data_IF_502078193510
#
_entry.id   IF_502078193510
#
_cell.length_a   1.000
_cell.length_b   1.000
_cell.length_c   1.000
_cell.angle_alpha   90.00
_cell.angle_beta   90.00
_cell.angle_gamma   90.00
#
_symmetry.space_group_name_H-M   'P 1'
#
loop_
_entity.id
_entity.type
_entity.pdbx_description
1 polymer ?
#
# COMPACT_ATOMS: atom_id res chain seq x y z
N UNK A 1 23.72 -6.76 19.55
CA UNK A 1 22.50 -6.32 21.13
C UNK A 1 21.24 -6.08 20.06
N UNK A 2 21.09 -5.02 19.33
CA UNK A 2 20.11 -4.49 18.58
C UNK A 2 19.21 -5.31 17.62
N UNK A 3 20.15 -6.54 16.35
CA UNK A 3 19.48 -7.00 15.89
C UNK A 3 18.60 -7.99 16.32
N UNK A 4 18.94 -8.44 17.14
CA UNK A 4 18.23 -9.40 18.43
C UNK A 4 16.78 -8.64 18.74
N UNK A 5 16.63 -7.52 19.33
CA UNK A 5 15.83 -6.85 19.31
C UNK A 5 14.99 -6.83 18.33
N UNK A 6 15.18 -6.27 16.77
CA UNK A 6 14.44 -6.19 15.81
C UNK A 6 14.07 -7.49 15.24
N UNK A 7 14.58 -9.23 15.83
CA UNK A 7 14.25 -10.21 15.50
C UNK A 7 13.05 -10.77 16.42
N UNK A 8 13.21 -9.90 17.49
CA UNK A 8 12.20 -10.27 18.25
C UNK A 8 10.69 -10.01 18.09
N UNK A 9 10.74 -8.54 17.57
CA UNK A 9 9.80 -7.96 16.97
C UNK A 9 9.31 -8.11 16.01
N UNK A 10 10.15 -8.52 15.24
CA UNK A 10 9.14 -8.97 13.95
C UNK A 10 9.03 -10.77 13.99
N UNK A 11 9.84 -11.43 14.87
CA UNK A 11 9.30 -12.90 15.50
C UNK A 11 7.55 -12.57 15.75
N UNK A 12 7.33 -11.68 17.31
CA UNK A 12 5.88 -11.96 17.64
C UNK A 12 5.11 -11.08 16.78
N UNK A 13 5.26 -10.14 15.75
CA UNK A 13 4.36 -9.78 14.93
C UNK A 13 4.09 -10.70 14.21
N UNK A 14 4.82 -11.74 14.03
CA UNK A 14 4.82 -12.72 12.43
C UNK A 14 3.64 -13.54 13.43
N UNK A 15 4.42 -14.30 14.24
CA UNK A 15 3.63 -15.37 15.20
C UNK A 15 1.81 -15.42 15.34
N UNK A 16 1.94 -13.40 16.06
CA UNK A 16 0.61 -13.36 16.82
C UNK A 16 -0.45 -13.42 15.07
N UNK A 17 0.42 -12.55 14.13
CA UNK A 17 -0.41 -12.67 13.13
C UNK A 17 -1.29 -13.90 12.43
N UNK A 18 -0.05 -14.90 12.50
CA UNK A 18 -0.17 -16.40 11.99
C UNK A 18 -1.42 -16.87 12.98
N UNK A 19 -1.10 -16.99 14.11
CA UNK A 19 -1.74 -17.25 15.39
C UNK A 19 -2.97 -17.08 15.39
N UNK A 20 -3.47 -15.67 14.90
CA UNK A 20 -4.91 -14.94 15.08
C UNK A 20 -5.36 -15.04 13.73
N UNK A 21 -4.73 -15.26 12.65
CA UNK A 21 -5.71 -15.52 11.32
C UNK A 21 -6.90 -16.58 11.58
N UNK A 22 -6.40 -17.50 12.02
CA UNK A 22 -8.36 -18.72 12.00
C UNK A 22 -9.22 -18.17 12.79
N UNK A 23 -8.90 -17.84 13.88
CA UNK A 23 -10.30 -16.48 14.48
C UNK A 23 -10.52 -15.36 13.59
N UNK A 24 -9.75 -15.01 13.37
CA UNK A 24 -10.07 -13.48 12.10
C UNK A 24 -11.07 -14.18 11.08
N UNK A 25 -10.77 -15.55 10.26
CA UNK A 25 -11.75 -16.15 9.42
C UNK A 25 -12.46 -16.25 10.42
N UNK A 26 -12.70 -16.85 11.27
CA UNK A 26 -14.19 -17.48 12.02
C UNK A 26 -14.83 -16.75 12.29
N UNK A 27 -14.42 -15.50 12.95
CA UNK A 27 -15.08 -14.03 12.86
C UNK A 27 -15.96 -13.32 11.72
N UNK A 28 -14.91 -13.38 10.59
CA UNK A 28 -15.77 -13.18 9.38
C UNK A 28 -17.03 -13.78 8.63
N UNK A 29 -16.58 -14.99 8.82
CA UNK A 29 -17.72 -15.63 8.38
C UNK A 29 -19.50 -15.38 9.19
N UNK A 30 -19.20 -15.47 10.65
CA UNK A 30 -20.28 -14.81 11.68
C UNK A 30 -20.94 -13.30 11.77
N UNK A 31 -19.95 -12.36 11.22
CA UNK A 31 -20.06 -11.57 10.57
C UNK A 31 -20.86 -10.75 9.49
N UNK A 32 -20.54 -12.33 8.79
CA UNK A 32 -20.96 -11.94 6.97
C UNK A 32 -19.77 -10.63 6.18
N UNK A 33 -18.37 -10.68 7.12
CA UNK A 33 -17.45 -9.60 6.41
C UNK A 33 -16.89 -11.30 5.13
N UNK A 34 -17.34 -11.54 4.14
CA UNK A 34 -16.64 -12.26 2.98
C UNK A 34 -16.88 -11.81 1.84
N UNK A 35 -16.24 -12.11 1.17
CA UNK A 35 -15.91 -12.04 -0.57
C UNK A 35 -16.83 -12.82 -1.05
N UNK A 36 -18.16 -12.82 -1.47
CA UNK A 36 -18.65 -14.13 -2.46
C UNK A 36 -18.32 -13.65 -3.91
N UNK A 37 -18.23 -15.31 -4.42
CA UNK A 37 -17.85 -15.14 -5.85
C UNK A 37 -19.01 -14.33 -6.84
N UNK A 38 -18.34 -13.39 -8.14
CA UNK A 38 -19.36 -12.82 -9.10
C UNK A 38 -18.45 -12.87 -9.70
N UNK A 39 -19.12 -12.44 -11.35
CA UNK A 39 -19.05 -12.25 -12.25
C UNK A 39 -17.52 -11.45 -12.74
N UNK A 40 -17.54 -10.50 -11.68
CA UNK A 40 -16.00 -9.35 -11.89
C UNK A 40 -14.95 -9.79 -10.55
N UNK A 41 -15.26 -10.54 -9.81
CA UNK A 41 -13.95 -11.47 -9.21
C UNK A 41 -13.02 -12.67 -9.40
N UNK A 42 -12.04 -12.54 -8.89
CA UNK A 42 -10.97 -13.91 -9.86
C UNK A 42 -11.72 -15.02 -8.37
N UNK A 43 -11.94 -14.86 -7.29
CA UNK A 43 -11.91 -16.04 -6.42
C UNK A 43 -13.30 -16.90 -6.67
N UNK A 44 -13.53 -17.81 -6.65
CA UNK A 44 -14.37 -19.19 -7.43
C UNK A 44 -15.17 -19.54 -6.05
N UNK A 45 -15.09 -19.17 -4.47
CA UNK A 45 -15.62 -19.99 -3.26
C UNK A 45 -15.25 -18.56 -2.54
N UNK A 46 -16.67 -18.84 -1.93
CA UNK A 46 -16.44 -17.09 -0.43
C UNK A 46 -15.33 -17.59 0.43
N UNK A 47 -14.89 -16.73 0.32
CA UNK A 47 -13.46 -16.25 1.55
C UNK A 47 -13.56 -14.74 1.89
N UNK A 48 -12.84 -15.56 3.33
CA UNK A 48 -13.14 -14.36 4.27
C UNK A 48 -12.40 -12.69 3.80
N UNK A 49 -12.85 -11.80 4.81
CA UNK A 49 -12.43 -10.13 3.99
C UNK A 49 -12.02 -9.67 5.10
N UNK A 50 -11.68 -9.95 6.59
CA UNK A 50 -11.29 -9.52 7.75
C UNK A 50 -10.14 -10.24 8.44
N UNK A 51 -8.86 -9.92 7.66
CA UNK A 51 -7.09 -10.37 7.46
C UNK A 51 -6.47 -9.35 8.58
N UNK A 52 -6.98 -8.19 8.27
CA UNK A 52 -6.80 -7.02 9.03
C UNK A 52 -6.69 -6.79 10.35
N UNK A 53 -7.82 -7.46 10.85
CA UNK A 53 -7.59 -7.86 12.33
C UNK A 53 -6.58 -9.04 13.13
N UNK A 54 -5.91 -9.89 12.05
CA UNK A 54 -5.21 -10.88 12.74
C UNK A 54 -3.73 -9.47 12.70
N UNK A 55 -3.55 -9.07 11.34
CA UNK A 55 -2.41 -7.89 11.04
C UNK A 55 -2.30 -6.83 12.25
N UNK A 56 -3.35 -5.99 12.84
CA UNK A 56 -3.66 -5.11 13.09
C UNK A 56 -3.16 -5.69 14.98
N UNK A 57 -3.40 -6.85 15.10
CA UNK A 57 -3.38 -7.99 16.60
C UNK A 57 -1.71 -7.86 16.76
N UNK A 58 -0.79 -8.25 15.43
CA UNK A 58 0.36 -8.78 15.35
C UNK A 58 0.80 -7.45 15.70
N UNK A 59 0.23 -6.26 14.93
CA UNK A 59 1.33 -4.89 14.99
C UNK A 59 1.38 -4.55 17.07
N UNK A 60 0.09 -4.52 16.92
CA UNK A 60 -0.38 -4.32 18.71
C UNK A 60 1.25 -4.94 19.54
N UNK A 61 1.00 -5.93 18.99
CA UNK A 61 1.74 -7.42 20.18
C UNK A 61 3.33 -6.75 20.06
N UNK A 62 3.67 -6.47 18.94
CA UNK A 62 4.82 -6.01 18.44
C UNK A 62 5.49 -4.65 19.08
N UNK A 63 4.04 -3.52 18.74
CA UNK A 63 4.56 -2.16 19.95
C UNK A 63 4.86 -2.51 21.02
N UNK A 64 3.65 -3.68 21.66
CA UNK A 64 4.03 -3.85 23.06
C UNK A 64 5.06 -4.38 23.95
N UNK A 65 5.76 -5.11 22.96
CA UNK A 65 7.00 -5.72 22.88
C UNK A 65 8.16 -4.81 22.79
N UNK A 66 7.69 -3.76 22.53
CA UNK A 66 8.70 -2.64 22.36
C UNK A 66 8.84 -1.29 23.47
N UNK A 67 7.41 -1.59 23.74
CA UNK A 67 7.37 -0.64 25.40
C UNK A 67 7.64 -1.66 26.09
N UNK A 68 7.66 -2.80 26.31
CA UNK A 68 8.18 -4.03 27.55
C UNK A 68 9.81 -3.82 27.27
N UNK A 69 10.59 -3.56 26.08
CA UNK A 69 11.92 -3.77 25.63
C UNK A 69 12.53 -1.97 26.26
N UNK A 70 11.98 -1.46 26.17
CA UNK A 70 12.22 -0.02 26.64
C UNK A 70 12.13 0.13 27.68
N UNK A 71 10.96 0.20 28.65
CA UNK A 71 10.68 0.25 29.71
C UNK A 71 11.31 -0.54 31.20
N UNK A 72 11.42 -1.99 30.54
CA UNK A 72 12.16 -3.14 31.44
C UNK A 72 13.55 -3.65 31.35
N UNK A 73 13.86 -3.42 29.80
CA UNK A 73 15.03 -3.95 29.43
C UNK A 73 15.85 -3.27 28.87
N UNK A 74 15.64 -1.97 28.72
CA UNK A 74 16.45 -0.46 28.44
C UNK A 74 17.37 -0.47 27.40
N UNK A 75 15.90 -0.94 26.14
CA UNK A 75 15.73 -0.94 24.70
C UNK A 75 16.59 0.43 24.69
N UNK A 76 17.39 0.62 23.42
CA UNK A 76 17.35 2.47 23.10
C UNK A 76 16.33 2.77 21.66
N UNK A 77 15.33 3.01 22.26
CA UNK A 77 14.49 4.05 21.79
C UNK A 77 14.76 5.29 21.64
N UNK A 78 14.48 6.50 20.55
CA UNK A 78 14.78 7.10 20.45
C UNK A 78 13.42 8.03 20.69
N UNK A 79 13.31 9.07 21.81
CA UNK A 79 11.70 9.74 22.29
C UNK A 79 11.74 10.76 20.78
N UNK A 80 12.95 11.48 20.64
CA UNK A 80 13.21 12.93 20.21
C UNK A 80 13.30 12.19 18.99
N UNK A 81 13.13 12.97 17.96
CA UNK A 81 14.12 13.22 16.32
C UNK A 81 15.00 14.03 16.48
N UNK A 82 16.01 13.57 15.43
CA UNK A 82 17.04 14.39 15.93
C UNK A 82 17.02 15.96 15.93
N UNK A 83 16.12 16.85 15.55
CA UNK A 83 16.29 18.07 15.61
C UNK A 83 15.26 18.71 16.98
N UNK A 84 15.15 17.87 17.94
CA UNK A 84 14.20 18.23 18.99
C UNK A 84 12.76 18.51 18.82
N UNK A 85 11.78 18.06 17.47
CA UNK A 85 10.84 17.55 17.84
C UNK A 85 9.75 17.04 18.80
N UNK A 86 9.40 17.26 19.59
CA UNK A 86 8.79 15.68 19.66
C UNK A 86 7.50 15.39 19.20
N UNK A 87 7.34 13.74 18.77
CA UNK A 87 6.63 13.10 18.19
C UNK A 87 5.99 12.45 19.35
N UNK A 88 4.83 12.93 19.33
CA UNK A 88 3.55 11.63 20.22
C UNK A 88 2.98 10.81 19.99
N UNK A 89 3.93 9.95 20.18
CA UNK A 89 3.91 8.35 19.86
C UNK A 89 1.97 7.59 19.85
N UNK A 90 1.78 8.43 21.13
CA UNK A 90 0.14 8.14 21.37
C UNK A 90 -0.95 8.68 20.54
N UNK A 91 -0.34 9.56 20.16
CA UNK A 91 -1.67 9.76 19.06
C UNK A 91 -1.01 9.42 17.37
N UNK A 92 0.03 9.03 16.85
CA UNK A 92 0.02 8.16 16.00
C UNK A 92 -0.06 6.62 16.09
N UNK A 93 -0.45 6.42 17.27
CA UNK A 93 -1.00 4.83 18.16
C UNK A 93 -2.67 5.03 17.95
N UNK A 94 -3.14 6.51 18.05
CA UNK A 94 -4.75 6.39 18.09
C UNK A 94 -5.17 6.79 16.40
N UNK A 95 -3.97 7.72 15.82
CA UNK A 95 -4.79 7.70 14.14
C UNK A 95 -4.27 6.42 13.45
N UNK A 96 -3.42 5.39 13.80
CA UNK A 96 -3.57 3.70 13.28
C UNK A 96 -4.79 3.26 13.91
N UNK A 97 -5.09 3.16 15.51
CA UNK A 97 -6.22 2.60 15.59
C UNK A 97 -7.49 3.28 14.61
N UNK A 98 -7.33 4.35 14.26
CA UNK A 98 -8.66 5.23 13.76
C UNK A 98 -8.44 4.84 12.05
N UNK A 99 -7.58 4.12 11.45
CA UNK A 99 -7.36 4.22 10.00
C UNK A 99 -8.09 3.09 10.09
N UNK A 100 -7.44 1.52 10.97
CA UNK A 100 -8.03 0.12 11.20
C UNK A 100 -9.37 0.32 11.35
N UNK A 101 -10.20 1.21 12.09
CA UNK A 101 -11.43 0.94 12.23
C UNK A 101 -12.37 1.65 11.06
N UNK A 102 -11.50 2.44 10.61
CA UNK A 102 -12.12 2.56 9.17
C UNK A 102 -12.51 0.98 8.32
N UNK A 103 -11.34 0.88 7.97
CA UNK A 103 -11.19 -0.37 7.46
C UNK A 103 -12.19 -1.42 7.82
N UNK A 104 -12.11 -1.37 8.96
CA UNK A 104 -13.45 -2.63 9.81
C UNK A 104 -14.18 -2.38 9.28
N UNK A 105 -14.98 -1.36 9.96
CA UNK A 105 -16.11 -0.42 8.93
C UNK A 105 -16.25 -0.47 7.61
N UNK A 106 -15.49 -0.56 6.49
CA UNK A 106 -15.58 -0.89 5.50
C UNK A 106 -15.85 -2.20 4.91
N UNK A 107 -15.13 -3.27 5.68
CA UNK A 107 -15.05 -4.68 5.82
C UNK A 107 -16.87 -4.99 5.72
N UNK A 108 -17.36 -4.51 7.06
CA UNK A 108 -18.46 -4.56 7.19
C UNK A 108 -20.00 -4.66 6.36
N UNK A 109 -19.34 -2.87 6.02
CA UNK A 109 -20.76 -1.89 5.73
C UNK A 109 -20.86 -1.88 4.43
N UNK A 110 -19.54 -1.59 3.84
CA UNK A 110 -19.28 -1.59 2.66
C UNK A 110 -19.62 -0.34 2.34
N UNK A 111 -18.28 0.79 3.14
CA UNK A 111 -18.70 2.46 2.69
C UNK A 111 -18.74 2.81 1.83
N UNK A 112 -19.60 3.96 1.35
CA UNK A 112 -19.15 4.94 0.38
C UNK A 112 -18.21 5.19 0.19
N UNK A 113 -17.04 5.47 -1.07
CA UNK A 113 -15.85 6.25 -1.28
C UNK A 113 -15.93 7.33 -0.48
N UNK A 114 -16.69 8.17 -0.33
CA UNK A 114 -16.61 9.85 -0.33
C UNK A 114 -16.23 9.54 1.99
N UNK A 115 -16.76 8.64 2.38
CA UNK A 115 -17.21 8.14 4.05
C UNK A 115 -15.55 8.00 4.28
N UNK A 116 -15.13 7.00 3.69
CA UNK A 116 -13.93 6.01 3.47
C UNK A 116 -13.00 7.19 3.44
N UNK A 117 -12.70 8.15 2.29
CA UNK A 117 -11.75 9.13 2.20
C UNK A 117 -12.15 9.95 3.53
N UNK A 118 -12.89 10.36 4.26
CA UNK A 118 -13.24 11.42 5.40
C UNK A 118 -12.44 10.51 6.69
N UNK A 119 -12.41 9.37 6.47
CA UNK A 119 -12.01 8.18 7.40
C UNK A 119 -10.35 8.60 7.68
N UNK A 120 -9.97 8.23 6.43
CA UNK A 120 -8.82 8.69 6.30
C UNK A 120 -7.94 9.86 6.57
N UNK A 121 -8.65 11.05 6.02
CA UNK A 121 -8.35 12.11 6.17
C UNK A 121 -8.42 12.81 7.38
N UNK A 122 -9.33 11.50 8.43
CA UNK A 122 -8.93 12.20 9.96
C UNK A 122 -8.03 11.61 10.30
N UNK A 123 -8.28 10.41 10.01
CA UNK A 123 -6.75 8.98 10.88
C UNK A 123 -5.44 9.86 10.45
N UNK A 124 -5.34 10.44 9.28
CA UNK A 124 -4.07 10.79 8.99
C UNK A 124 -3.69 12.50 9.45
N UNK A 125 -4.57 13.33 9.65
CA UNK A 125 -4.85 14.50 10.13
C UNK A 125 -4.44 14.59 12.05
N UNK A 126 -5.01 13.26 12.70
CA UNK A 126 -4.39 12.89 13.89
C UNK A 126 -3.18 12.45 13.79
N UNK A 127 -2.19 11.48 13.11
CA UNK A 127 -1.04 11.21 13.04
C UNK A 127 0.12 12.69 12.53
N UNK A 128 -0.80 13.23 11.86
CA UNK A 128 0.12 14.84 11.78
C UNK A 128 -0.49 15.75 12.90
N UNK A 129 -1.07 15.84 13.74
CA UNK A 129 -1.38 16.66 14.61
C UNK A 129 -0.41 16.28 15.76
N UNK A 130 -0.23 14.94 15.67
CA UNK A 130 1.31 14.20 16.48
C UNK A 130 2.88 14.60 16.02
N UNK A 131 3.43 15.30 15.99
CA UNK A 131 4.50 15.79 15.20
C UNK A 131 4.75 15.07 14.28
N UNK A 132 4.34 14.02 13.82
CA UNK A 132 4.85 13.63 12.27
C UNK A 132 4.75 14.22 11.18
N UNK A 133 5.72 15.51 10.61
CA UNK A 133 5.47 16.01 9.26
C UNK A 133 6.15 15.86 8.84
N UNK A 134 6.19 15.92 7.10
CA UNK A 134 6.83 16.26 6.30
C UNK A 134 6.88 17.59 6.11
N UNK A 135 7.90 18.17 7.11
CA UNK A 135 7.96 19.50 7.92
C UNK A 135 9.06 20.78 6.82
N UNK A 136 9.92 19.46 6.03
CA UNK A 136 11.16 20.19 5.68
C UNK A 136 11.59 19.11 4.37
N UNK A 137 12.33 19.63 2.86
CA UNK A 137 13.27 18.66 2.69
C UNK A 137 14.42 19.30 2.25
N UNK A 138 15.71 18.96 2.42
CA UNK A 138 16.63 19.25 1.73
C UNK A 138 16.93 19.93 0.58
N UNK A 139 17.28 21.08 -0.04
CA UNK A 139 17.48 22.17 -0.87
C UNK A 139 18.01 21.10 -2.21
N UNK A 140 17.28 21.03 -3.11
CA UNK A 140 18.44 20.35 -4.22
C UNK A 140 19.10 21.10 -5.38
N UNK A 141 18.82 22.32 -5.29
CA UNK A 141 19.38 23.16 -5.73
C UNK A 141 20.63 24.09 -5.19
N UNK A 142 20.77 23.72 -3.69
CA UNK A 142 21.69 24.16 -3.04
C UNK A 142 21.73 24.09 -1.27
N UNK A 143 22.91 24.61 -0.69
CA UNK A 143 22.80 24.52 0.61
C UNK A 143 21.27 24.74 1.39
N UNK A 144 21.22 24.08 2.73
CA UNK A 144 20.38 23.64 3.53
C UNK A 144 18.99 23.19 3.51
N UNK A 145 17.98 23.39 3.87
CA UNK A 145 16.58 23.03 4.00
C UNK A 145 15.57 23.95 3.53
N UNK A 146 14.94 23.37 2.55
CA UNK A 146 13.36 24.12 2.21
C UNK A 146 12.03 23.50 3.28
N UNK A 147 12.04 24.68 4.40
CA UNK A 147 10.52 24.68 4.74
C UNK A 147 9.29 24.39 4.57
N UNK A 148 8.65 23.55 4.63
CA UNK A 148 6.68 24.05 4.13
C UNK A 148 6.02 24.86 4.89
N UNK A 149 6.62 25.43 6.25
CA UNK A 149 5.78 25.87 7.55
C UNK A 149 4.45 25.34 7.28
N UNK A 150 3.78 25.97 7.71
CA UNK A 150 2.09 25.44 8.12
C UNK A 150 1.60 24.38 6.71
N UNK A 151 2.14 24.52 5.30
CA UNK A 151 1.50 23.67 4.65
C UNK A 151 2.21 22.34 5.02
N UNK A 152 3.15 22.19 5.64
CA UNK A 152 3.71 20.73 6.40
C UNK A 152 2.73 19.78 6.76
N UNK A 153 1.28 20.64 7.48
CA UNK A 153 0.11 19.63 7.47
C UNK A 153 -0.72 18.97 6.69
N UNK A 154 -1.25 19.81 5.59
CA UNK A 154 -1.89 18.97 4.71
C UNK A 154 -0.90 18.68 3.48
N UNK A 155 0.00 18.80 3.33
CA UNK A 155 1.11 17.71 2.73
C UNK A 155 1.29 16.70 3.66
N UNK A 156 1.29 16.35 4.74
CA UNK A 156 1.44 15.05 5.41
C UNK A 156 0.30 14.14 5.05
N UNK A 157 -0.77 15.09 5.44
CA UNK A 157 -2.10 14.30 5.24
C UNK A 157 -2.48 13.65 3.97
N UNK A 158 -1.83 14.44 3.06
CA UNK A 158 -2.28 13.78 1.36
C UNK A 158 -1.18 12.74 1.74
N UNK A 159 -0.08 12.99 2.02
CA UNK A 159 1.05 11.86 1.73
C UNK A 159 0.59 10.59 2.36
N UNK A 160 -0.06 10.46 3.54
CA UNK A 160 -0.44 9.49 4.40
C UNK A 160 -1.79 8.70 3.37
N UNK A 161 -2.60 9.86 3.31
CA UNK A 161 -4.05 9.10 2.10
C UNK A 161 -3.59 8.71 1.04
N UNK A 162 -2.65 9.00 0.42
CA UNK A 162 -2.27 8.85 -0.94
C UNK A 162 -1.36 7.55 -0.90
N UNK A 163 -0.74 7.20 0.48
CA UNK A 163 -0.21 5.75 0.36
C UNK A 163 -0.96 4.38 0.84
N UNK A 164 -2.00 4.66 1.52
CA UNK A 164 -2.95 4.05 1.93
C UNK A 164 -3.92 3.55 0.80
N UNK A 165 -4.59 4.38 0.13
CA UNK A 165 -4.87 4.31 -0.98
C UNK A 165 -4.57 3.49 -2.16
N UNK A 166 -3.12 3.94 -2.51
CA UNK A 166 -2.05 3.18 -3.47
C UNK A 166 -2.10 1.68 -2.83
N UNK A 167 -2.01 1.74 -1.82
CA UNK A 167 -2.11 0.19 -1.18
C UNK A 167 -3.23 -0.36 -0.92
N UNK A 168 -4.34 0.38 -0.97
CA UNK A 168 -5.69 -0.34 -0.95
C UNK A 168 -6.19 -1.03 -2.48
N UNK A 169 -5.64 0.04 -3.65
CA UNK A 169 -5.96 -0.50 -4.93
C UNK A 169 -4.94 -1.19 -5.66
N UNK A 170 -3.75 -2.09 -4.64
CA UNK A 170 -3.27 -2.94 -5.34
C UNK A 170 -3.25 -3.49 -4.45
N UNK A 171 -4.46 -3.85 -3.67
CA UNK A 171 -4.87 -5.20 -2.94
C UNK A 171 -5.88 -5.90 -3.70
N UNK A 172 -5.60 -6.42 -5.02
CA UNK A 172 -6.38 -7.33 -6.05
C UNK A 172 -5.75 -8.16 -6.65
N UNK A 173 -4.80 -8.92 -5.79
CA UNK A 173 -4.02 -10.83 -5.92
C UNK A 173 -3.61 -10.92 -4.76
N UNK A 174 -3.97 -12.11 -4.80
CA UNK A 174 -3.75 -12.61 -3.33
C UNK A 174 -1.97 -12.56 -3.12
N UNK A 175 -1.66 -12.40 -1.95
CA UNK A 175 -0.14 -12.28 -1.30
C UNK A 175 0.19 -10.67 -2.36
N UNK A 176 -0.40 -9.81 -2.78
CA UNK A 176 0.26 -8.96 -3.76
C UNK A 176 0.67 -7.71 -2.38
N UNK A 177 -0.16 -7.48 -2.05
CA UNK A 177 -0.30 -6.08 -1.42
C UNK A 177 0.62 -6.37 -0.32
N UNK A 178 0.65 -7.57 0.45
CA UNK A 178 1.29 -7.78 1.71
C UNK A 178 2.75 -7.81 1.42
N UNK A 179 3.25 -8.71 0.22
CA UNK A 179 4.46 -8.81 -0.20
C UNK A 179 4.95 -7.75 -0.45
N UNK A 180 4.31 -6.53 -1.86
CA UNK A 180 4.84 -5.47 -1.58
C UNK A 180 5.23 -4.61 -0.81
N UNK A 181 4.26 -4.44 0.10
CA UNK A 181 4.57 -3.68 1.62
C UNK A 181 5.55 -3.91 2.35
N UNK A 182 5.82 -5.52 2.03
CA UNK A 182 7.26 -6.34 3.37
C UNK A 182 8.21 -6.26 2.62
N UNK A 183 8.31 -6.03 1.20
CA UNK A 183 9.69 -5.25 0.51
C UNK A 183 9.52 -3.86 0.51
N UNK A 184 8.69 -3.38 0.76
CA UNK A 184 9.31 -1.53 0.92
C UNK A 184 9.25 -1.15 2.38
N UNK A 185 8.83 -1.75 3.39
CA UNK A 185 8.74 -1.80 4.75
C UNK A 185 10.32 -2.36 5.12
N UNK A 186 11.09 -3.69 4.53
CA UNK A 186 12.21 -4.11 4.65
C UNK A 186 13.52 -3.17 3.88
N UNK A 187 13.32 -2.30 3.34
CA UNK A 187 13.81 -1.51 2.45
C UNK A 187 13.81 -0.50 3.05
N UNK A 188 12.55 0.02 3.56
CA UNK A 188 13.10 1.68 4.98
C UNK A 188 13.77 0.94 5.72
N UNK A 189 13.54 -0.14 6.68
CA UNK A 189 14.10 -0.90 7.45
C UNK A 189 15.63 -0.67 7.48
N UNK A 190 15.83 -1.36 5.90
CA UNK A 190 17.67 -1.06 5.90
C UNK A 190 17.92 0.42 5.81
N UNK A 191 17.28 1.30 5.13
CA UNK A 191 17.55 2.83 5.15
C UNK A 191 17.75 3.05 6.27
N UNK A 192 16.21 2.89 7.57
CA UNK A 192 16.84 3.73 8.75
C UNK A 192 17.92 2.85 9.87
N UNK A 193 18.26 1.69 9.61
CA UNK A 193 19.05 1.12 10.02
C UNK A 193 20.99 1.85 9.48
N UNK A 194 20.95 1.62 8.30
CA UNK A 194 21.93 2.45 8.15
C UNK A 194 22.14 4.21 8.90
N UNK A 195 20.83 4.82 8.89
CA UNK A 195 20.62 6.26 8.93
C UNK A 195 20.58 6.55 10.67
N UNK A 196 20.72 5.53 11.11
CA UNK A 196 20.69 4.95 12.47
C UNK A 196 19.20 5.60 13.14
N UNK A 197 18.18 5.62 12.49
CA UNK A 197 17.05 5.98 12.76
C UNK A 197 16.46 4.49 13.40
N UNK A 198 16.48 3.97 14.79
CA UNK A 198 15.93 2.96 15.42
C UNK A 198 14.80 2.59 15.47
N UNK A 199 13.87 4.21 15.35
CA UNK A 199 12.06 4.32 16.00
C UNK A 199 11.43 3.82 14.17
N UNK A 200 12.02 4.48 13.54
CA UNK A 200 11.76 3.49 11.87
C UNK A 200 12.12 2.45 12.11
N UNK A 201 13.20 1.91 12.26
CA UNK A 201 13.84 -0.04 11.99
C UNK A 201 12.42 -0.24 12.93
N UNK A 202 12.34 -0.38 14.15
CA UNK A 202 10.96 -1.12 14.85
C UNK A 202 9.76 -1.08 14.30
N UNK A 203 9.35 -0.22 14.03
CA UNK A 203 8.19 0.06 13.08
C UNK A 203 8.38 -0.54 11.67
N UNK A 204 9.41 -0.46 11.05
CA UNK A 204 9.17 -1.23 9.92
C UNK A 204 9.26 -2.75 9.64
N UNK A 205 10.54 -2.72 10.88
CA UNK A 205 10.46 -4.56 10.92
C UNK A 205 9.32 -5.42 11.59
N UNK A 206 8.45 -4.65 12.20
CA UNK A 206 6.87 -5.19 13.21
C UNK A 206 6.13 -5.36 11.48
N UNK A 207 6.07 -4.09 10.75
CA UNK A 207 5.03 -4.37 9.64
C UNK A 207 5.76 -5.34 8.60
N UNK A 208 7.01 -5.95 8.48
CA UNK A 208 7.12 -6.79 7.73
C UNK A 208 6.96 -8.31 8.48
N UNK A 209 7.24 -8.42 9.43
CA UNK A 209 6.75 -9.08 10.29
C UNK A 209 5.42 -10.01 10.61
N UNK A 210 4.53 -8.42 10.43
CA UNK A 210 2.59 -8.96 10.25
C UNK A 210 2.92 -9.01 8.84
N UNK A 211 2.98 -8.87 7.77
CA UNK A 211 2.98 -8.90 6.06
C UNK A 211 3.57 -10.57 6.25
N UNK A 212 4.89 -10.91 6.74
CA UNK A 212 5.08 -12.39 6.28
C UNK A 212 4.20 -13.47 7.16
N UNK A 213 4.01 -13.05 7.80
CA UNK A 213 2.81 -13.76 8.94
C UNK A 213 1.68 -13.91 8.36
N UNK A 214 0.87 -12.61 7.79
CA UNK A 214 -0.39 -13.08 7.36
C UNK A 214 0.04 -13.29 5.32
N UNK A 215 0.98 -13.63 4.90
CA UNK A 215 1.20 -14.54 3.64
C UNK A 215 1.25 -16.00 3.89
N UNK A 216 0.99 -16.24 4.81
CA UNK A 216 1.02 -17.66 5.15
C UNK A 216 0.00 -18.17 4.73
N UNK A 217 -1.48 -17.34 4.85
CA UNK A 217 -2.92 -17.45 4.74
C UNK A 217 -3.30 -17.11 3.28
N UNK A 218 -2.51 -15.55 2.76
CA UNK A 218 -2.70 -15.27 1.74
C UNK A 218 -2.14 -15.31 0.52
N UNK A 219 -0.99 -15.93 0.48
CA UNK A 219 -0.28 -15.94 -0.40
C UNK A 219 -1.00 -17.29 -1.40
N UNK A 220 -1.43 -17.24 -2.41
CA UNK A 220 -2.43 -18.04 -3.89
C UNK A 220 -2.14 -19.27 -3.17
N UNK A 221 -3.10 -20.22 -2.97
CA UNK A 221 -4.51 -19.68 -3.35
C UNK A 221 -4.80 -19.23 -1.99
N UNK A 222 -5.84 -18.16 -1.58
CA UNK A 222 -5.69 -17.36 -0.44
C UNK A 222 -6.86 -17.88 0.31
N UNK A 223 -6.47 -18.54 1.17
CA UNK A 223 -7.60 -18.81 2.39
C UNK A 223 -8.62 -17.74 3.46
N UNK A 224 -7.90 -16.68 3.01
CA UNK A 224 -8.52 -15.27 3.88
C UNK A 224 -8.02 -13.83 3.01
N UNK A 225 -8.47 -13.24 2.78
CA UNK A 225 -8.47 -11.81 2.25
C UNK A 225 -7.80 -10.87 3.37
N UNK A 226 -7.26 -9.84 3.36
CA UNK A 226 -6.88 -8.94 4.23
C UNK A 226 -7.91 -7.94 4.62
N UNK A 227 -8.44 -7.53 3.44
CA UNK A 227 -9.80 -6.87 3.57
C UNK A 227 -9.57 -5.34 3.73
N UNK A 228 -10.04 -4.01 3.54
CA UNK A 228 -9.87 -2.84 4.07
C UNK A 228 -9.19 -2.86 5.26
N UNK A 229 -9.87 -3.42 6.23
CA UNK A 229 -8.85 -3.19 7.49
C UNK A 229 -7.37 -3.04 7.79
N UNK A 230 -7.16 -4.54 6.67
CA UNK A 230 -5.88 -4.53 6.28
C UNK A 230 -5.44 -3.74 5.74
N UNK A 231 -5.39 -3.38 4.44
CA UNK A 231 -4.66 -2.84 3.54
C UNK A 231 -5.06 -1.26 3.72
N UNK A 232 -5.88 -0.76 4.59
CA UNK A 232 -5.72 0.51 5.12
C UNK A 232 -4.52 0.67 5.96
N UNK A 233 -4.75 -0.02 6.90
CA UNK A 233 -3.63 -0.48 7.86
C UNK A 233 -2.10 -0.03 7.44
N UNK A 234 -2.15 -1.10 6.53
CA UNK A 234 -0.77 -1.40 5.48
C UNK A 234 -0.15 -0.01 5.13
N UNK A 235 -1.29 0.45 4.37
CA UNK A 235 -1.06 1.60 4.21
C UNK A 235 -0.78 3.37 4.43
N UNK A 236 -1.76 3.20 5.56
CA UNK A 236 -0.77 4.23 6.54
C UNK A 236 0.23 3.54 7.21
N UNK A 237 0.67 2.73 7.98
CA UNK A 237 1.49 2.29 8.21
C UNK A 237 3.24 2.47 7.45
N UNK A 238 3.24 2.22 6.05
CA UNK A 238 3.85 2.55 5.21
C UNK A 238 4.56 3.46 5.19
N UNK A 239 3.06 4.79 5.03
CA UNK A 239 3.43 5.65 4.96
C UNK A 239 4.12 6.97 6.12
N UNK A 240 3.57 5.86 7.46
CA UNK A 240 4.13 6.73 8.67
C UNK A 240 5.36 6.26 8.80
N UNK A 241 5.39 5.32 8.87
CA UNK A 241 7.11 4.55 8.78
C UNK A 241 8.42 5.38 7.98
N UNK A 242 7.71 5.60 6.45
CA UNK A 242 8.51 6.26 5.76
C UNK A 242 9.34 7.86 6.30
N UNK A 243 7.67 8.54 6.45
CA UNK A 243 7.81 9.60 7.27
C UNK A 243 8.85 9.56 8.41
N UNK A 244 8.65 8.73 9.65
CA UNK A 244 9.77 8.32 10.34
C UNK A 244 11.44 8.02 9.52
N UNK A 245 11.66 7.76 8.53
CA UNK A 245 13.24 7.00 7.98
C UNK A 245 13.17 8.79 7.07
N UNK A 246 12.93 9.29 6.92
CA UNK A 246 12.92 10.47 5.75
C UNK A 246 12.54 11.97 6.25
N UNK A 247 11.66 12.25 7.84
CA UNK A 247 11.48 12.88 8.23
C UNK A 247 13.01 13.58 8.91
N UNK A 248 13.51 15.13 8.51
CA UNK A 248 14.82 15.73 8.63
C UNK A 248 15.75 14.96 8.25
N UNK A 249 16.12 14.47 7.25
CA UNK A 249 17.11 13.84 6.52
C UNK A 249 17.79 14.58 5.65
N UNK A 250 19.32 14.65 6.23
CA UNK A 250 20.08 15.82 5.10
C UNK A 250 20.49 15.80 3.82
N UNK A 251 19.53 14.36 3.54
CA UNK A 251 19.65 13.63 1.98
C UNK A 251 18.57 14.08 1.12
N UNK A 252 18.25 14.98 -0.10
CA UNK A 252 16.85 15.38 -0.41
C UNK A 252 16.64 13.71 -1.22
N UNK A 253 17.33 13.09 -1.79
CA UNK A 253 16.81 11.74 -2.11
C UNK A 253 16.51 10.56 -0.50
N UNK A 254 16.23 11.03 0.56
CA UNK A 254 16.05 10.15 1.35
C UNK A 254 14.02 9.72 1.59
N UNK A 255 13.28 11.12 0.83
CA UNK A 255 12.03 11.09 0.67
C UNK A 255 11.32 10.12 -0.23
N UNK A 256 12.57 9.90 -1.89
CA UNK A 256 11.86 9.10 -2.68
C UNK A 256 12.59 7.76 -2.82
N UNK A 257 13.34 7.15 -1.35
CA UNK A 257 13.44 6.02 -0.84
C UNK A 257 12.26 5.06 -0.96
N UNK A 258 11.19 6.29 -0.28
CA UNK A 258 9.60 4.38 -0.04
C UNK A 258 8.82 5.24 -1.73
N UNK A 259 8.73 6.23 -2.14
CA UNK A 259 8.81 6.53 -3.53
C UNK A 259 9.09 5.76 -4.65
N UNK A 260 10.24 5.35 -4.77
CA UNK A 260 10.76 4.59 -5.56
C UNK A 260 10.30 2.86 -5.16
N UNK A 261 10.29 2.54 -3.93
CA UNK A 261 10.06 1.55 -3.47
C UNK A 261 8.32 0.93 -3.91
N UNK A 262 7.85 2.05 -3.48
CA UNK A 262 5.99 1.70 -4.03
C UNK A 262 6.06 2.51 -5.92
N UNK A 263 7.35 2.60 -6.26
CA UNK A 263 6.84 3.26 -7.36
C UNK A 263 5.74 1.93 -8.61
N UNK A 264 5.83 0.37 -8.20
CA UNK A 264 5.36 -0.09 -8.95
C UNK A 264 3.61 0.22 -8.77
N UNK A 265 3.01 0.60 -7.01
CA UNK A 265 1.76 0.44 -6.79
C UNK A 265 1.39 2.10 -7.40
N UNK A 266 2.43 2.75 -7.35
CA UNK A 266 2.07 4.50 -8.00
C UNK A 266 2.07 4.64 -9.54
N UNK A 267 3.04 4.21 -10.34
CA UNK A 267 3.00 4.07 -11.26
C UNK A 267 1.01 2.84 -12.05
N UNK A 268 0.83 2.30 -11.13
CA UNK A 268 -0.41 1.54 -11.44
C UNK A 268 -1.26 2.64 -11.11
N UNK A 269 -1.90 2.80 -9.79
CA UNK A 269 -2.09 4.11 -9.78
C UNK A 269 -2.70 5.34 -10.59
N UNK A 270 -1.34 5.73 -10.92
CA UNK A 270 -1.23 6.96 -12.09
C UNK A 270 -2.31 6.34 -13.10
N UNK A 271 -1.35 5.65 -13.40
CA UNK A 271 -2.15 5.17 -15.49
C UNK A 271 -3.60 4.69 -14.88
N UNK A 272 -4.36 4.04 -13.81
CA UNK A 272 -5.69 4.60 -13.24
C UNK A 272 -6.47 5.52 -13.53
N UNK A 273 -5.66 6.69 -12.83
CA UNK A 273 -6.34 7.62 -12.79
C UNK A 273 -6.41 8.40 -13.85
N UNK A 274 -4.78 8.62 -14.66
CA UNK A 274 -5.02 9.14 -16.45
C UNK A 274 -6.38 8.54 -17.30
N UNK A 275 -6.03 7.06 -17.19
CA UNK A 275 -7.41 6.37 -17.74
C UNK A 275 -8.86 6.75 -17.63
N UNK A 276 -9.21 6.99 -16.08
CA UNK A 276 -10.54 7.40 -15.90
C UNK A 276 -10.91 8.97 -16.42
N UNK A 277 -9.37 9.76 -16.02
CA UNK A 277 -9.42 10.83 -16.49
C UNK A 277 -9.79 11.32 -18.11
N UNK A 278 -9.12 10.40 -19.32
CA UNK A 278 -9.45 10.47 -20.16
C UNK A 278 -10.67 9.64 -21.27
N UNK A 279 -10.94 8.86 -20.32
CA UNK A 279 -12.15 8.80 -20.36
C UNK A 279 -13.19 9.44 -20.08
N UNK A 280 -13.01 10.49 -19.60
CA UNK A 280 -14.74 11.31 -18.69
C UNK A 280 -15.00 10.67 -17.69
N UNK A 281 -14.74 9.49 -17.15
CA UNK A 281 -15.51 8.62 -15.67
C UNK A 281 -14.75 9.44 -14.40
N UNK A 282 -15.36 9.09 -13.36
CA UNK A 282 -15.18 9.21 -12.13
C UNK A 282 -14.01 8.62 -11.88
N UNK A 283 -13.34 9.08 -11.21
CA UNK A 283 -11.69 8.30 -10.31
C UNK A 283 -12.22 7.23 -9.52
N UNK A 284 -13.66 7.51 -8.78
CA UNK A 284 -13.83 5.72 -7.76
C UNK A 284 -14.46 4.76 -8.53
N UNK A 285 -14.55 5.42 -10.41
CA UNK A 285 -15.22 3.80 -11.03
C UNK A 285 -13.82 2.83 -10.82
N UNK A 286 -14.71 1.42 -11.09
CA UNK A 286 -13.60 0.62 -10.99
C UNK A 286 -13.27 0.60 -12.75
N UNK A 287 -11.74 -0.14 -12.44
CA UNK A 287 -10.73 -0.18 -13.68
C UNK A 287 -10.07 -1.70 -13.90
N UNK A 288 -10.27 -2.34 -14.77
CA UNK A 288 -9.92 -3.59 -15.55
C UNK A 288 -8.25 -3.41 -15.81
N UNK A 289 -7.72 -1.77 -15.73
CA UNK A 289 -6.74 -1.86 -16.76
C UNK A 289 -5.50 -1.93 -15.53
N UNK A 290 -5.77 -1.86 -14.55
CA UNK A 290 -4.57 -2.62 -13.43
C UNK A 290 -2.88 -3.40 -13.90
N UNK A 291 -2.02 -3.65 -13.55
CA UNK A 291 -1.17 -3.82 -14.55
C UNK A 291 -1.10 -5.63 -13.85
N UNK A 292 -1.88 -6.02 -13.03
CA UNK A 292 -2.26 -7.34 -12.74
C UNK A 292 -3.16 -7.83 -13.75
N UNK A 293 -4.27 -7.15 -13.80
CA UNK A 293 -4.83 -7.39 -14.97
C UNK A 293 -4.33 -7.97 -16.25
N UNK A 294 -3.77 -6.75 -16.73
CA UNK A 294 -2.87 -7.08 -17.74
C UNK A 294 -1.93 -8.07 -18.01
N UNK A 295 -0.93 -8.55 -16.50
CA UNK A 295 -0.16 -9.87 -16.54
C UNK A 295 -1.20 -11.16 -16.66
N UNK A 296 -2.72 -10.81 -16.31
CA UNK A 296 -3.60 -12.33 -16.32
C UNK A 296 -3.85 -12.10 -18.02
N UNK A 297 -4.46 -11.40 -18.39
CA UNK A 297 -4.30 -11.24 -19.79
C UNK A 297 -3.51 -11.90 -20.81
N UNK A 298 -2.45 -11.64 -20.38
CA UNK A 298 -0.81 -12.04 -21.44
C UNK A 298 -0.74 -13.58 -20.86
N UNK A 299 -2.27 -14.31 -20.26
CA UNK A 299 -1.67 -15.63 -19.78
C UNK A 299 -0.66 -16.00 -18.56
N UNK A 300 -0.47 -15.16 -18.08
CA UNK A 300 0.03 -15.72 -16.73
C UNK A 300 -0.53 -15.99 -15.21
N UNK A 301 -0.29 -17.04 -14.91
CA UNK A 301 -0.59 -17.34 -14.10
C UNK A 301 -0.67 -16.42 -12.60
N UNK A 302 -1.66 -16.01 -11.38
CA UNK A 302 -1.74 -15.22 -10.48
C UNK A 302 -0.76 -15.34 -9.35
N UNK A 303 -0.09 -16.78 -9.64
CA UNK A 303 1.85 -16.88 -8.91
C UNK A 303 2.74 -16.02 -9.61
N UNK A 304 2.93 -16.51 -10.78
CA UNK A 304 3.72 -15.63 -11.56
C UNK A 304 3.35 -14.11 -12.02
N UNK A 305 2.36 -13.55 -11.91
CA UNK A 305 1.98 -12.21 -11.65
C UNK A 305 2.21 -11.60 -10.38
N UNK A 306 2.04 -12.52 -9.53
CA UNK A 306 2.36 -11.57 -8.19
C UNK A 306 3.71 -11.46 -8.19
N UNK A 307 5.17 -12.90 -8.61
CA UNK A 307 6.13 -12.73 -8.36
C UNK A 307 7.17 -11.77 -9.04
N UNK A 308 6.41 -11.38 -10.40
CA UNK A 308 6.96 -10.43 -11.22
C UNK A 308 6.83 -9.13 -10.92
N UNK A 309 5.46 -9.21 -10.14
CA UNK A 309 5.37 -7.37 -9.72
C UNK A 309 6.03 -7.59 -8.06
N UNK A 310 6.47 -8.33 -7.41
CA UNK A 310 7.50 -8.43 -6.30
C UNK A 310 8.89 -7.80 -6.47
N UNK A 311 9.33 -8.98 -7.79
CA UNK A 311 10.78 -8.55 -8.42
C UNK A 311 10.65 -7.39 -8.59
N UNK A 312 10.09 -6.29 -9.47
CA UNK A 312 10.01 -5.31 -10.27
C UNK A 312 10.12 -4.70 -8.83
N UNK A 313 9.22 -4.52 -7.91
CA UNK A 313 9.39 -4.12 -6.65
C UNK A 313 10.75 -3.85 -5.96
N UNK A 314 11.59 -5.65 -5.60
CA UNK A 314 12.37 -5.64 -5.39
C UNK A 314 13.41 -5.10 -6.41
N UNK A 315 13.79 -4.82 -7.49
CA UNK A 315 14.82 -4.16 -8.07
C UNK A 315 14.55 -3.29 -7.95
N UNK A 316 13.68 -2.03 -7.76
CA UNK A 316 13.34 -0.55 -7.56
C UNK A 316 14.02 -0.41 -5.86
N UNK A 317 13.83 -1.20 -4.81
CA UNK A 317 13.98 -1.03 -3.76
C UNK A 317 15.70 -1.03 -3.76
N UNK A 318 16.46 -2.28 -4.21
CA UNK A 318 17.84 -2.38 -4.69
C UNK A 318 18.85 -0.80 -5.31
N UNK A 319 17.71 -0.50 -6.00
CA UNK A 319 18.13 0.46 -6.57
C UNK A 319 17.78 2.11 -5.63
N UNK A 320 17.03 1.80 -4.96
CA UNK A 320 16.79 3.27 -4.07
C UNK A 320 17.61 3.08 -3.19
N UNK A 321 18.38 1.86 -1.79
CA UNK A 321 19.55 1.89 -1.39
C UNK A 321 20.76 2.53 -2.08
N UNK A 322 20.70 1.77 -3.52
CA UNK A 322 22.34 2.50 -4.00
C UNK A 322 22.55 3.70 -4.06
N UNK A 323 21.07 4.45 -4.74
CA UNK A 323 20.73 5.68 -4.78
C UNK A 323 21.47 6.69 -3.64
N UNK A 324 20.68 5.91 -2.43
CA UNK A 324 21.21 6.66 -1.33
C UNK A 324 22.45 6.84 -0.83
N UNK A 325 23.06 5.70 -0.88
CA UNK A 325 24.23 5.16 -0.28
C UNK A 325 25.35 5.69 -0.69
N UNK A 326 25.36 6.10 -2.16
CA UNK A 326 26.19 6.40 -3.55
C UNK A 326 25.99 8.06 -3.51
N UNK A 327 27.68 8.76 -3.64
CA UNK A 327 27.64 10.27 -4.02
C UNK A 327 27.48 10.82 -5.23
N UNK A 328 27.33 11.93 -5.62
CA UNK A 328 27.26 13.02 -6.55
C UNK A 328 26.93 11.99 -7.98
N UNK A 329 27.88 12.12 -8.96
CA UNK A 329 27.62 11.10 -10.16
C UNK A 329 27.25 9.65 -10.58
N UNK A 330 28.01 9.36 -9.42
CA UNK A 330 27.59 7.39 -9.34
C UNK A 330 26.35 6.82 -8.59
N UNK A 331 25.24 7.89 -8.13
CA UNK A 331 23.69 7.98 -8.34
C UNK A 331 22.87 7.61 -9.56
N UNK A 332 23.66 8.50 -10.61
CA UNK A 332 23.23 8.10 -12.18
C UNK A 332 22.56 6.81 -12.94
N UNK A 333 23.59 6.28 -12.35
CA UNK A 333 23.23 4.57 -13.18
C UNK A 333 22.10 4.07 -12.90
N UNK A 334 21.82 4.23 -11.16
CA UNK A 334 21.28 3.21 -10.42
C UNK A 334 19.64 3.93 -11.11
N UNK A 335 19.59 5.36 -11.07
CA UNK A 335 18.30 5.77 -11.23
C UNK A 335 17.93 5.71 -12.51
N UNK A 336 18.54 5.87 -13.77
CA UNK A 336 18.59 5.09 -14.65
C UNK A 336 17.91 3.77 -15.01
N UNK A 337 18.34 2.99 -14.26
CA UNK A 337 18.43 1.59 -14.39
C UNK A 337 17.16 2.23 -13.97
N UNK A 338 16.72 1.68 -12.65
CA UNK A 338 15.05 1.68 -11.98
C UNK A 338 14.00 2.82 -12.99
N UNK A 339 14.51 3.68 -13.69
CA UNK A 339 13.91 4.18 -14.85
C UNK A 339 13.53 3.10 -16.25
N UNK A 340 14.72 2.92 -16.51
CA UNK A 340 15.06 2.06 -17.25
C UNK A 340 13.77 0.63 -17.31
N UNK A 341 13.91 -0.13 -16.21
CA UNK A 341 13.37 -1.33 -16.29
C UNK A 341 12.06 -0.76 -15.77
N UNK A 342 11.18 -0.07 -15.28
CA UNK A 342 10.19 1.09 -14.96
C UNK A 342 9.76 1.18 -16.26
N UNK A 343 10.18 1.71 -17.22
CA UNK A 343 10.02 2.30 -18.61
C UNK A 343 9.82 0.83 -19.46
N UNK A 344 10.34 -0.23 -19.03
CA UNK A 344 9.89 -1.37 -20.08
C UNK A 344 8.77 -1.97 -19.49
N UNK A 345 8.55 -2.31 -18.70
CA UNK A 345 7.31 -2.85 -18.06
C UNK A 345 6.42 -1.60 -18.28
N UNK A 346 6.14 -0.70 -18.20
CA UNK A 346 5.26 0.24 -18.93
C UNK A 346 4.43 0.23 -20.38
N UNK A 347 5.86 -0.05 -20.66
CA UNK A 347 5.94 0.06 -22.44
C UNK A 347 5.22 -1.96 -22.45
N UNK A 348 6.17 -2.68 -22.48
CA UNK A 348 5.44 -4.14 -22.58
C UNK A 348 4.29 -4.43 -21.94
N UNK A 349 3.90 -3.86 -21.15
CA UNK A 349 3.09 -4.13 -20.30
C UNK A 349 1.30 -3.28 -20.90
N UNK A 350 1.50 -2.75 -22.04
CA UNK A 350 0.97 -1.49 -22.82
C UNK A 350 0.11 -0.78 -21.58
N UNK A 351 0.29 -0.43 -20.85
CA UNK A 351 -0.39 0.07 -19.54
C UNK A 351 -0.76 1.71 -19.98
N UNK A 352 0.02 2.61 -20.83
CA UNK A 352 -0.65 3.63 -21.53
C UNK A 352 -1.07 3.22 -23.02
N UNK A 353 -1.08 1.74 -23.81
CA UNK A 353 -1.62 1.30 -25.03
C UNK A 353 -3.21 1.66 -25.02
N UNK A 354 -4.00 1.68 -23.94
CA UNK A 354 -5.60 2.04 -23.81
C UNK A 354 -5.34 3.35 -24.01
N UNK A 355 -5.11 3.91 -23.26
CA UNK A 355 -4.50 5.86 -23.66
C UNK A 355 -4.60 6.08 -24.72
N UNK A 356 -3.46 5.68 -25.32
CA UNK A 356 -3.17 5.81 -27.31
C UNK A 356 -4.13 5.64 -28.00
N UNK A 357 -4.57 4.27 -27.63
CA UNK A 357 -6.07 3.93 -29.23
C UNK A 357 -7.00 4.70 -29.10
N UNK A 358 -7.66 5.17 -27.92
CA UNK A 358 -8.51 6.26 -27.96
C UNK A 358 -8.52 7.41 -29.14
N UNK A 359 -7.10 7.87 -29.02
CA UNK A 359 -7.33 8.90 -30.12
C UNK A 359 -7.15 8.32 -32.04
N UNK A 360 -7.25 6.87 -31.88
CA UNK A 360 -7.41 6.34 -33.43
C UNK A 360 -8.29 5.54 -33.68
N UNK A 361 -9.59 5.79 -32.99
CA UNK A 361 -10.65 4.59 -33.33
C UNK A 361 -12.30 5.78 -33.18
N UNK A 362 -12.58 6.04 -34.51
CA UNK A 362 -14.16 6.78 -34.56
C UNK A 362 -15.19 5.82 -34.01
N UNK A 363 -15.80 6.28 -33.16
CA UNK A 363 -17.02 5.80 -32.76
C UNK A 363 -17.78 4.63 -33.79
N UNK A 364 -17.70 3.53 -33.31
CA UNK A 364 -18.51 2.83 -34.04
C UNK A 364 -20.14 3.46 -34.21
N UNK A 365 -20.49 3.52 -35.45
CA UNK A 365 -21.79 4.10 -35.38
C UNK A 365 -23.16 2.93 -35.35
N UNK A 366 -23.40 3.61 -34.33
CA UNK A 366 -24.99 2.96 -33.41
C UNK A 366 -25.82 2.47 -34.40
N UNK A 367 -25.51 1.49 -35.46
CA UNK A 367 -26.58 0.42 -35.70
C UNK A 367 -27.87 0.32 -35.16
N UNK A 368 -28.81 1.30 -34.82
CA UNK A 368 -30.21 0.68 -34.33
C UNK A 368 -30.74 -0.40 -35.10
N UNK A 369 -30.52 -1.13 -34.56
CA UNK A 369 -31.52 -2.24 -34.83
C UNK A 369 -33.52 -2.15 -34.17
N UNK A 370 -33.69 -1.40 -35.92
CA UNK A 370 -35.39 -1.78 -35.62
C UNK A 370 -35.77 -3.18 -35.43
N UNK A 371 -36.03 -3.74 -34.18
CA UNK A 371 -36.53 -5.26 -34.70
C UNK A 371 -37.88 -4.94 -34.73
N UNK A 372 -38.42 -5.10 -36.37
CA UNK A 372 -39.76 -5.44 -36.37
C UNK A 372 -40.23 -6.49 -35.60
N UNK A 373 -41.07 -5.95 -35.12
CA UNK A 373 -42.11 -7.19 -34.17
C UNK A 373 -42.67 -7.49 -35.52
N UNK A 374 -42.88 -9.19 -35.67
CA UNK A 374 -43.60 -9.83 -36.24
C UNK A 374 -44.40 -10.68 -35.43
N UNK A 375 -45.64 -10.01 -35.38
CA UNK A 375 -46.92 -10.80 -34.54
C UNK A 375 -46.59 -11.96 -35.33
N UNK A 376 -46.28 -13.56 -34.75
CA UNK A 376 -46.73 -15.16 -35.21
C UNK A 376 -48.16 -14.92 -34.08
N UNK A 377 -49.25 -15.18 -35.61
CA UNK A 377 -50.71 -16.02 -35.03
C UNK A 377 -50.95 -17.13 -35.17
N UNK A 378 -50.46 -17.56 -33.98
CA UNK A 378 -51.29 -19.14 -33.66
C UNK A 378 -52.33 -19.68 -34.57
N UNK A 379 -52.73 -20.12 -34.87
CA UNK A 379 -53.34 -21.40 -35.62
C UNK A 379 -54.40 -21.77 -34.65
N UNK A 380 -55.61 -21.27 -34.50
CA UNK A 380 -57.19 -22.12 -33.97
C UNK A 380 -57.13 -23.37 -34.63
N UNK A 381 -57.19 -24.29 -33.92
CA UNK A 381 -57.87 -26.06 -34.03
C UNK A 381 -59.29 -25.76 -33.80
N UNK A 382 -59.96 -26.57 -34.58
CA UNK A 382 -61.20 -26.82 -34.94
C UNK A 382 -61.24 -28.30 -34.01
#
# INVERSE_FOLDING_TARGET
MIWLQFAIVALVACIVTVALVPAARFIAFRINAVDYPSARRVNKIPIARFGGVAMFCGLVAAIAVICIGVNFFGWRFPQNTPLGTHVFYPGIALGMVAIFLVGVADDIWDLKPPVKLAGQIVAASIIAASGLLLDNVHNPFGSGYISFGWFAYPLTVFYLVAFTNIINLIDGLDGLASGITAIAALTIFVFATITMRFNAAFFCIALVGVCIGFLRYNFYPASIFMGDSGALLLGMGLGVVSLFATARSALFVSLFVPIIVAGVPIIDTAAAIIRRLRAHQPIQKADRGHIHHQLLNEGFSQRKTVLIMWGWTAILAICAIFITEMHGIARIPFALFALGVSAFFIVRLKLLGSVLKHHYNPRPRSHTYYSSDKEDEAPREE
#
